data_IF_562030603447
#
_entry.id   IF_562030603447
#
_cell.length_a   1.000
_cell.length_b   1.000
_cell.length_c   1.000
_cell.angle_alpha   90.00
_cell.angle_beta   90.00
_cell.angle_gamma   90.00
#
_symmetry.space_group_name_H-M   'P 1'
#
loop_
_entity.id
_entity.type
_entity.pdbx_description
1 polymer ?
#
# COMPACT_ATOMS: atom_id res chain seq x y z
N UNK A 1 -18.13 -8.01 -6.74
CA UNK A 1 -19.61 -8.94 -5.18
C UNK A 1 -20.42 -9.67 -5.92
N UNK A 2 -20.87 -9.07 -6.78
CA UNK A 2 -22.15 -10.11 -7.41
C UNK A 2 -21.71 -11.58 -7.95
N UNK A 3 -20.06 -11.39 -8.64
CA UNK A 3 -19.69 -12.50 -8.93
C UNK A 3 -19.64 -13.95 -7.71
N UNK A 4 -18.63 -13.07 -6.78
CA UNK A 4 -18.68 -14.31 -5.38
C UNK A 4 -19.90 -14.29 -4.58
N UNK A 5 -21.14 -13.76 -4.63
CA UNK A 5 -22.21 -13.62 -4.27
C UNK A 5 -22.74 -15.15 -4.97
N UNK A 6 -22.72 -14.94 -6.39
CA UNK A 6 -23.62 -15.93 -7.35
C UNK A 6 -22.51 -17.26 -7.22
N UNK A 7 -21.31 -17.31 -6.85
CA UNK A 7 -20.25 -18.51 -6.41
C UNK A 7 -20.68 -18.95 -4.93
N UNK A 8 -20.82 -18.28 -4.23
CA UNK A 8 -21.26 -18.46 -2.75
C UNK A 8 -22.95 -19.39 -2.86
N UNK A 9 -23.61 -18.89 -3.57
CA UNK A 9 -24.76 -19.64 -3.89
C UNK A 9 -24.99 -20.73 -5.20
N UNK A 10 -23.82 -20.33 -5.76
CA UNK A 10 -23.99 -21.89 -6.82
C UNK A 10 -23.41 -22.89 -5.64
N UNK A 11 -22.20 -22.66 -5.22
CA UNK A 11 -21.75 -23.54 -4.08
C UNK A 11 -23.19 -23.90 -3.14
N UNK A 12 -23.41 -22.80 -2.82
CA UNK A 12 -24.65 -23.96 -1.82
C UNK A 12 -26.04 -24.83 -2.54
N UNK A 13 -26.21 -24.06 -3.95
CA UNK A 13 -27.40 -24.75 -4.73
C UNK A 13 -26.35 -25.86 -5.21
N UNK A 14 -25.10 -26.14 -5.07
CA UNK A 14 -24.45 -27.47 -5.51
C UNK A 14 -24.28 -28.46 -3.75
N UNK A 15 -24.64 -27.62 -2.96
CA UNK A 15 -24.48 -28.45 -1.73
C UNK A 15 -25.98 -28.92 -1.39
N UNK A 16 -26.88 -28.15 -1.97
CA UNK A 16 -28.42 -28.43 -1.88
C UNK A 16 -28.53 -29.85 -2.80
N UNK A 17 -27.91 -29.63 -4.07
CA UNK A 17 -27.75 -30.76 -5.00
C UNK A 17 -27.49 -32.36 -4.15
N UNK A 18 -25.90 -31.76 -3.19
CA UNK A 18 -25.61 -33.47 -3.26
C UNK A 18 -26.45 -33.54 -1.78
N UNK A 19 -27.21 -32.96 -1.45
CA UNK A 19 -28.22 -33.01 0.12
C UNK A 19 -29.15 -34.67 -0.72
N UNK A 20 -29.82 -34.25 -1.36
CA UNK A 20 -30.32 -35.68 -2.41
C UNK A 20 -29.93 -37.25 -2.39
N UNK A 21 -28.31 -36.59 -2.21
CA UNK A 21 -27.60 -37.62 -2.69
C UNK A 21 -27.37 -38.25 -1.59
N UNK A 22 -27.13 -37.67 -0.56
CA UNK A 22 -27.16 -38.03 0.81
C UNK A 22 -28.32 -38.16 1.84
N UNK A 23 -29.21 -38.32 1.54
CA UNK A 23 -30.24 -38.72 1.95
C UNK A 23 -30.52 -39.99 2.61
N UNK A 24 -30.64 -40.03 4.24
CA UNK A 24 -30.84 -41.10 4.37
C UNK A 24 -31.68 -42.32 4.27
N UNK A 25 -31.96 -42.26 3.34
CA UNK A 25 -32.59 -43.46 2.92
C UNK A 25 -31.79 -43.88 1.70
N UNK A 26 -30.77 -44.07 1.67
CA UNK A 26 -29.62 -44.44 0.61
C UNK A 26 -29.08 -45.31 1.28
N UNK A 27 -28.84 -46.68 0.96
CA UNK A 27 -28.22 -47.81 1.94
C UNK A 27 -26.73 -47.68 1.64
N UNK A 28 -25.98 -46.40 1.04
CA UNK A 28 -24.72 -46.16 0.42
C UNK A 28 -23.83 -45.37 1.77
N UNK A 29 -24.91 -44.44 2.46
CA UNK A 29 -24.08 -43.24 3.00
C UNK A 29 -24.16 -44.12 4.90
N UNK A 30 -24.39 -45.54 5.08
CA UNK A 30 -24.14 -46.25 6.32
C UNK A 30 -22.54 -47.50 6.10
N UNK A 31 -22.07 -47.13 4.79
CA UNK A 31 -20.80 -47.66 4.52
C UNK A 31 -19.27 -46.63 5.19
N UNK A 32 -18.95 -47.10 6.03
CA UNK A 32 -17.62 -46.46 6.71
C UNK A 32 -16.61 -45.96 5.55
N UNK A 33 -15.90 -46.93 4.74
CA UNK A 33 -15.15 -46.73 3.85
C UNK A 33 -15.47 -45.46 2.81
N UNK A 34 -16.93 -45.77 2.22
CA UNK A 34 -17.13 -44.42 1.28
C UNK A 34 -17.83 -43.41 1.89
N UNK A 35 -17.97 -43.26 3.38
CA UNK A 35 -18.06 -42.18 3.94
C UNK A 35 -16.77 -41.27 4.21
N UNK A 36 -15.76 -42.25 4.72
CA UNK A 36 -14.26 -41.55 4.68
C UNK A 36 -13.73 -40.75 2.83
N UNK A 37 -14.19 -41.52 2.09
CA UNK A 37 -13.47 -41.49 1.13
C UNK A 37 -14.54 -40.22 0.24
N UNK A 38 -15.49 -40.91 0.01
CA UNK A 38 -16.38 -39.72 -0.59
C UNK A 38 -16.25 -38.27 0.12
N UNK A 39 -16.91 -38.45 1.56
CA UNK A 39 -17.05 -36.93 2.72
C UNK A 39 -15.75 -36.35 3.13
N UNK A 40 -14.54 -36.80 3.14
CA UNK A 40 -13.43 -35.97 3.41
C UNK A 40 -12.80 -35.74 1.73
N UNK A 41 -12.05 -36.99 1.37
CA UNK A 41 -11.49 -36.46 -0.17
C UNK A 41 -12.06 -35.60 -1.04
N UNK A 42 -13.74 -36.24 -1.39
CA UNK A 42 -13.83 -35.34 -2.68
C UNK A 42 -14.99 -34.44 -2.32
N UNK A 43 -15.91 -34.46 -1.16
CA UNK A 43 -16.73 -32.86 -0.44
C UNK A 43 -16.03 -32.37 0.10
N UNK A 44 -15.17 -32.26 1.24
CA UNK A 44 -14.48 -31.43 1.72
C UNK A 44 -13.49 -30.64 1.18
N UNK A 45 -12.48 -31.69 0.90
CA UNK A 45 -10.67 -31.09 0.64
C UNK A 45 -11.21 -30.96 -1.01
N UNK A 46 -11.62 -31.73 -1.86
CA UNK A 46 -11.89 -31.81 -3.74
C UNK A 46 -12.51 -30.80 -3.63
N UNK A 47 -13.88 -30.52 -3.02
CA UNK A 47 -15.00 -29.06 -3.52
C UNK A 47 -14.64 -28.25 -3.01
N UNK A 48 -15.25 -28.04 -1.52
CA UNK A 48 -14.91 -27.36 -0.66
C UNK A 48 -13.69 -26.47 -0.60
N UNK A 49 -12.39 -27.21 -0.10
CA UNK A 49 -11.05 -26.17 0.18
C UNK A 49 -10.41 -26.65 -1.35
N UNK A 50 -10.70 -27.17 -2.42
CA UNK A 50 -10.59 -27.15 -3.23
C UNK A 50 -11.15 -25.95 -4.27
N UNK A 51 -12.44 -25.62 -3.92
CA UNK A 51 -12.90 -24.43 -4.72
C UNK A 51 -12.31 -23.21 -3.55
N UNK A 52 -12.08 -22.89 -2.68
CA UNK A 52 -11.47 -22.05 -2.14
C UNK A 52 -10.08 -21.71 -2.11
N UNK A 53 -9.42 -22.82 -2.61
CA UNK A 53 -7.92 -22.64 -3.16
C UNK A 53 -8.08 -22.15 -4.54
N UNK A 54 -9.20 -22.48 -5.08
CA UNK A 54 -9.04 -22.21 -6.81
C UNK A 54 -9.30 -20.43 -6.71
N UNK A 55 -10.42 -20.15 -6.12
CA UNK A 55 -10.46 -18.69 -5.73
C UNK A 55 -9.58 -18.14 -5.51
N UNK A 56 -8.69 -18.22 -4.46
CA UNK A 56 -7.62 -18.13 -3.72
C UNK A 56 -6.46 -17.62 -4.71
N UNK A 57 -5.89 -18.81 -5.52
CA UNK A 57 -5.21 -18.99 -6.95
C UNK A 57 -5.71 -18.03 -7.80
N UNK A 58 -7.16 -17.88 -8.39
CA UNK A 58 -7.39 -17.26 -9.38
C UNK A 58 -7.17 -15.38 -8.81
N UNK A 59 -7.60 -15.21 -7.78
CA UNK A 59 -7.17 -13.71 -6.96
C UNK A 59 -5.84 -13.09 -7.38
N UNK A 60 -5.09 -14.12 -6.84
CA UNK A 60 -3.93 -13.85 -7.01
C UNK A 60 -2.91 -14.01 -8.44
N UNK A 61 -3.62 -15.11 -9.80
CA UNK A 61 -3.04 -14.60 -10.59
C UNK A 61 -3.67 -13.23 -11.03
N UNK A 62 -5.04 -12.69 -10.85
CA UNK A 62 -5.52 -11.71 -10.93
C UNK A 62 -4.31 -10.49 -10.34
N UNK A 63 -4.08 -10.19 -9.51
CA UNK A 63 -2.80 -9.36 -9.02
C UNK A 63 -1.86 -9.48 -9.37
N UNK A 64 -0.95 -10.66 -10.10
CA UNK A 64 0.19 -10.67 -10.42
C UNK A 64 -0.18 -10.12 -12.03
N UNK A 65 -1.46 -9.95 -12.81
CA UNK A 65 -1.85 -9.56 -13.96
C UNK A 65 -1.98 -8.29 -13.82
N UNK A 66 -2.69 -7.80 -13.15
CA UNK A 66 -2.99 -6.36 -12.98
C UNK A 66 -2.93 -5.39 -13.50
N UNK A 67 -1.20 -5.38 -14.12
CA UNK A 67 -0.58 -4.55 -15.12
C UNK A 67 -1.57 -3.79 -15.70
N UNK A 68 -1.85 -2.79 -16.03
CA UNK A 68 -2.48 -2.43 -17.03
C UNK A 68 -4.23 -2.66 -17.40
N UNK A 69 -4.56 -3.41 -16.81
CA UNK A 69 -5.15 -4.27 -17.58
C UNK A 69 -6.97 -4.39 -16.88
N UNK A 70 -6.63 -3.85 -15.84
CA UNK A 70 -7.72 -4.25 -14.37
C UNK A 70 -8.21 -3.02 -13.73
N UNK A 71 -9.37 -2.32 -13.38
CA UNK A 71 -9.52 -0.90 -13.04
C UNK A 71 -9.44 -0.69 -11.80
N UNK A 72 -8.50 -0.65 -10.70
CA UNK A 72 -7.79 0.18 -9.39
C UNK A 72 -9.18 -0.31 -8.44
N UNK A 73 -10.09 0.27 -8.71
CA UNK A 73 -11.69 -0.18 -7.97
C UNK A 73 -12.00 -1.62 -7.93
N UNK A 74 -11.28 -2.30 -8.75
CA UNK A 74 -12.13 -3.66 -8.65
C UNK A 74 -11.12 -4.19 -7.51
N UNK A 75 -9.46 -4.33 -7.95
CA UNK A 75 -8.30 -4.42 -6.66
C UNK A 75 -8.68 -4.36 -5.60
N UNK A 76 -9.17 -2.82 -5.25
CA UNK A 76 -9.15 -2.79 -3.93
C UNK A 76 -10.33 -3.38 -3.34
N UNK A 77 -11.42 -3.23 -3.96
CA UNK A 77 -12.90 -4.39 -3.59
C UNK A 77 -12.67 -5.45 -3.15
N UNK A 78 -11.63 -6.29 -4.31
CA UNK A 78 -11.24 -7.64 -4.20
C UNK A 78 -10.19 -8.20 -2.68
N UNK A 79 -9.02 -6.78 -2.74
CA UNK A 79 -8.36 -7.07 -1.88
C UNK A 79 -9.52 -6.55 -0.33
N UNK A 80 -10.24 -5.47 -0.23
CA UNK A 80 -11.06 -5.80 1.16
C UNK A 80 -12.08 -7.02 1.14
N UNK A 81 -12.33 -7.92 0.26
CA UNK A 81 -13.43 -9.12 0.19
C UNK A 81 -12.55 -10.15 0.76
N UNK A 82 -10.85 -10.13 0.46
CA UNK A 82 -10.33 -11.28 0.72
C UNK A 82 -9.94 -11.09 2.14
N UNK A 83 -9.72 -9.78 2.86
CA UNK A 83 -9.72 -10.05 4.36
C UNK A 83 -10.90 -10.08 4.99
N UNK A 84 -12.02 -9.35 4.63
CA UNK A 84 -13.12 -9.66 5.50
C UNK A 84 -13.29 -11.33 5.40
N UNK A 85 -13.66 -12.35 4.73
CA UNK A 85 -12.90 -14.01 4.44
C UNK A 85 -12.58 -14.43 5.26
N UNK A 86 -10.72 -13.72 5.43
CA UNK A 86 -10.11 -14.07 6.58
C UNK A 86 -10.00 -13.97 7.79
N UNK A 87 -11.07 -12.68 7.96
CA UNK A 87 -11.21 -12.42 9.07
C UNK A 87 -12.75 -12.19 10.24
N UNK A 88 -13.83 -12.79 9.19
CA UNK A 88 -15.32 -12.82 9.63
C UNK A 88 -15.11 -14.10 10.25
N UNK A 89 -14.90 -15.33 9.81
CA UNK A 89 -15.12 -16.55 10.30
C UNK A 89 -15.88 -17.46 9.02
N UNK A 90 -16.90 -17.15 7.70
CA UNK A 90 -16.56 -17.70 6.85
C UNK A 90 -16.74 -18.62 6.49
N UNK A 91 -14.95 -18.44 6.43
CA UNK A 91 -14.08 -19.50 5.99
C UNK A 91 -14.07 -21.02 6.70
N UNK A 92 -14.11 -20.72 8.11
CA UNK A 92 -14.36 -21.69 9.21
C UNK A 92 -16.02 -22.27 8.91
N UNK A 93 -16.79 -21.35 9.19
CA UNK A 93 -18.36 -21.95 8.82
C UNK A 93 -18.63 -23.20 7.17
N UNK A 94 -18.00 -22.07 6.67
CA UNK A 94 -17.87 -23.34 4.67
C UNK A 94 -17.42 -24.70 5.21
N UNK A 95 -16.15 -24.42 5.64
CA UNK A 95 -15.39 -26.14 5.96
C UNK A 95 -16.37 -26.73 7.07
N UNK A 96 -16.51 -26.18 8.68
CA UNK A 96 -17.50 -26.79 9.39
C UNK A 96 -18.98 -27.30 9.18
N UNK A 97 -19.36 -26.34 7.93
CA UNK A 97 -21.07 -27.19 7.61
C UNK A 97 -20.52 -27.97 7.00
N UNK A 98 -19.43 -28.59 6.12
CA UNK A 98 -18.76 -29.49 5.54
C UNK A 98 -18.81 -30.70 6.46
N UNK A 99 -17.94 -30.57 7.37
CA UNK A 99 -17.77 -31.22 8.50
C UNK A 99 -19.44 -31.63 9.39
N UNK A 100 -20.23 -30.89 9.70
CA UNK A 100 -21.29 -30.89 10.09
C UNK A 100 -22.17 -31.70 9.55
N UNK A 101 -22.40 -31.58 8.05
CA UNK A 101 -23.01 -32.55 7.26
C UNK A 101 -22.38 -33.89 7.14
N UNK A 102 -21.07 -34.42 7.63
CA UNK A 102 -20.43 -35.68 7.67
C UNK A 102 -21.07 -36.13 8.85
N UNK A 103 -21.56 -35.33 10.40
CA UNK A 103 -21.68 -36.25 11.26
C UNK A 103 -23.55 -36.47 11.49
N UNK A 104 -23.87 -36.01 10.71
CA UNK A 104 -25.70 -36.45 10.56
C UNK A 104 -25.71 -37.82 10.42
N UNK A 105 -25.01 -38.28 9.69
CA UNK A 105 -24.73 -40.28 9.56
C UNK A 105 -24.29 -41.09 10.90
N UNK A 106 -23.90 -40.18 11.96
CA UNK A 106 -23.26 -40.76 13.07
C UNK A 106 -24.15 -41.25 13.94
N UNK A 107 -25.58 -40.88 14.32
CA UNK A 107 -26.68 -40.67 15.04
C UNK A 107 -26.84 -42.35 15.41
N UNK A 108 -26.03 -43.14 15.45
CA UNK A 108 -26.16 -44.67 16.17
C UNK A 108 -25.36 -44.56 17.50
N UNK A 109 -25.59 -44.33 18.68
CA UNK A 109 -24.84 -44.01 19.67
C UNK A 109 -24.53 -45.25 20.06
N UNK A 110 -22.84 -45.27 20.81
CA UNK A 110 -22.33 -46.40 21.09
C UNK A 110 -21.16 -46.92 20.42
N UNK A 111 -20.01 -46.38 20.22
CA UNK A 111 -18.74 -47.00 21.09
C UNK A 111 -17.68 -46.38 20.61
N UNK A 112 -17.10 -46.10 21.79
CA UNK A 112 -15.49 -45.84 21.88
C UNK A 112 -14.72 -45.08 20.95
N UNK A 113 -13.10 -44.67 21.41
CA UNK A 113 -12.17 -44.48 21.04
C UNK A 113 -11.71 -45.62 19.88
N UNK A 114 -11.90 -46.30 18.78
CA UNK A 114 -11.17 -47.33 18.10
C UNK A 114 -10.05 -45.93 17.17
N UNK A 115 -9.07 -46.17 17.17
CA UNK A 115 -7.92 -45.85 16.51
C UNK A 115 -8.18 -46.22 14.86
N UNK A 116 -8.37 -44.84 14.02
CA UNK A 116 -8.11 -45.46 12.68
C UNK A 116 -6.96 -44.92 12.39
N UNK A 117 -6.07 -46.39 12.40
CA UNK A 117 -5.18 -46.75 11.89
C UNK A 117 -5.54 -46.61 10.29
N UNK A 118 -5.40 -45.61 9.31
CA UNK A 118 -5.83 -45.83 8.16
C UNK A 118 -4.15 -45.12 7.67
N UNK A 119 -3.29 -47.00 7.19
CA UNK A 119 -2.58 -46.78 6.18
C UNK A 119 -2.63 -46.46 4.63
N UNK A 120 -2.61 -44.96 4.71
CA UNK A 120 -2.36 -43.84 3.80
C UNK A 120 -1.44 -42.60 3.93
N UNK A 121 -0.19 -42.56 4.91
CA UNK A 121 0.54 -41.54 4.53
C UNK A 121 -0.36 -40.04 5.11
N UNK A 122 -0.27 -39.31 6.36
CA UNK A 122 0.50 -38.49 6.73
C UNK A 122 -0.77 -37.59 6.59
N UNK A 123 -1.56 -37.10 5.36
CA UNK A 123 -2.18 -35.90 5.39
C UNK A 123 -3.25 -34.63 6.33
N UNK A 124 -2.33 -34.38 7.03
CA UNK A 124 -3.23 -33.55 8.05
C UNK A 124 -4.82 -32.90 7.29
N UNK A 125 -5.42 -32.84 7.52
CA UNK A 125 -6.74 -32.16 6.82
C UNK A 125 -6.37 -30.42 7.09
N UNK A 126 -6.63 -30.20 5.55
CA UNK A 126 -6.39 -28.38 5.69
C UNK A 126 -7.27 -28.15 6.68
N UNK A 127 -6.65 -26.70 7.35
CA UNK A 127 -7.42 -26.00 8.34
C UNK A 127 -7.99 -24.88 7.78
N UNK A 128 -9.27 -24.44 8.57
CA UNK A 128 -9.79 -23.05 8.29
C UNK A 128 -8.66 -22.04 8.29
N UNK A 129 -8.29 -22.20 9.45
CA UNK A 129 -6.56 -21.21 9.54
C UNK A 129 -5.90 -21.11 8.40
N UNK A 130 -5.21 -22.45 7.79
CA UNK A 130 -4.75 -22.29 6.66
C UNK A 130 -5.38 -21.41 5.42
N UNK A 131 -6.71 -21.87 5.17
CA UNK A 131 -7.25 -21.27 4.00
C UNK A 131 -7.59 -19.70 4.32
N UNK A 132 -7.84 -19.57 5.50
CA UNK A 132 -7.89 -17.90 5.84
C UNK A 132 -6.70 -16.96 5.81
N UNK A 133 -5.61 -18.34 6.58
CA UNK A 133 -3.86 -17.13 6.02
C UNK A 133 -3.60 -17.06 4.41
N UNK A 134 -4.28 -17.97 3.45
CA UNK A 134 -4.14 -17.53 2.06
C UNK A 134 -5.11 -16.40 1.77
N UNK A 135 -6.13 -16.56 2.01
CA UNK A 135 -7.22 -15.42 1.62
C UNK A 135 -6.13 -13.91 2.10
N UNK A 136 -5.81 -14.04 3.34
CA UNK A 136 -5.32 -12.66 3.82
C UNK A 136 -3.70 -12.15 2.90
N UNK A 137 -3.06 -13.33 2.74
CA UNK A 137 -2.11 -13.24 1.80
C UNK A 137 -2.57 -13.08 0.35
N UNK A 138 -3.40 -13.31 -0.15
CA UNK A 138 -4.17 -12.62 -1.36
C UNK A 138 -4.87 -11.70 -1.26
N UNK A 139 -5.49 -10.96 -0.46
CA UNK A 139 -5.90 -9.71 -0.68
C UNK A 139 -4.87 -9.08 0.02
N UNK A 140 -3.89 -8.82 0.71
CA UNK A 140 -2.78 -7.57 0.84
C UNK A 140 -1.98 -7.91 -1.01
N UNK A 141 -1.79 -9.10 -1.39
CA UNK A 141 -0.92 -9.32 -2.88
C UNK A 141 -2.11 -8.08 -4.18
N UNK A 142 -2.79 -8.20 -3.58
CA UNK A 142 -4.46 -7.25 -4.09
C UNK A 142 -4.14 -6.23 -3.92
N UNK A 143 -4.08 -5.68 -2.45
CA UNK A 143 -4.14 -4.29 -2.11
C UNK A 143 -2.33 -3.44 -2.78
N UNK A 144 -1.32 -4.46 -2.68
CA UNK A 144 -0.33 -4.01 -3.27
C UNK A 144 -0.60 -3.68 -4.74
N UNK A 145 -0.85 -4.22 -5.74
CA UNK A 145 -1.00 -4.38 -6.90
C UNK A 145 -1.94 -3.15 -7.03
N UNK A 146 -3.01 -2.87 -6.91
CA UNK A 146 -3.60 -1.65 -6.54
C UNK A 146 -2.35 -0.27 -6.10
N UNK A 147 -1.79 -0.51 -4.71
CA UNK A 147 -0.85 0.80 -4.45
C UNK A 147 -0.06 1.00 -6.01
N UNK A 148 0.39 0.13 -6.63
CA UNK A 148 1.32 -0.22 -7.51
C UNK A 148 0.51 0.14 -9.20
N UNK A 149 -0.40 0.19 -9.26
CA UNK A 149 -1.05 0.60 -10.50
C UNK A 149 -1.72 2.20 -10.55
N UNK A 150 -2.20 2.35 -9.05
CA UNK A 150 -2.85 4.14 -8.88
C UNK A 150 -1.14 4.97 -8.77
N UNK A 151 -0.36 4.64 -7.86
CA UNK A 151 1.13 4.81 -7.97
C UNK A 151 1.66 5.28 -9.11
N UNK A 152 1.60 4.11 -10.06
CA UNK A 152 2.16 4.05 -11.50
C UNK A 152 1.36 5.15 -11.94
N UNK A 153 0.01 5.38 -12.44
CA UNK A 153 -0.50 6.64 -13.18
C UNK A 153 -0.74 7.82 -12.57
N UNK A 154 0.06 8.11 -10.92
CA UNK A 154 0.46 9.35 -10.99
C UNK A 154 1.66 9.36 -11.38
N UNK A 155 2.78 8.63 -11.01
CA UNK A 155 4.34 8.72 -11.21
C UNK A 155 4.38 9.00 -13.00
N UNK A 156 3.33 8.92 -13.78
CA UNK A 156 3.52 8.68 -15.53
C UNK A 156 2.56 10.34 -15.63
N UNK A 157 1.89 10.97 -14.74
CA UNK A 157 1.32 12.40 -14.77
C UNK A 157 2.79 13.05 -14.26
N UNK A 158 3.28 12.90 -13.22
CA UNK A 158 4.85 13.70 -12.77
C UNK A 158 5.54 13.49 -13.70
N UNK A 159 6.01 12.64 -14.48
CA UNK A 159 7.11 12.09 -15.52
C UNK A 159 6.73 12.98 -16.64
N UNK A 160 5.48 13.04 -17.43
CA UNK A 160 5.61 13.83 -18.56
C UNK A 160 5.33 14.97 -17.94
N UNK A 161 4.83 15.33 -16.88
CA UNK A 161 5.13 17.05 -16.85
C UNK A 161 6.38 17.65 -16.66
N UNK A 162 7.45 16.52 -16.22
CA UNK A 162 8.70 17.32 -15.95
C UNK A 162 9.42 17.01 -17.25
N UNK A 163 9.00 16.29 -17.96
CA UNK A 163 9.86 15.91 -19.38
C UNK A 163 9.56 16.81 -20.60
N UNK A 164 8.13 17.59 -20.38
CA UNK A 164 7.59 18.64 -21.88
C UNK A 164 8.21 19.47 -21.28
N UNK A 165 9.35 19.94 -20.38
CA UNK A 165 9.94 21.46 -20.24
C UNK A 165 10.85 21.42 -20.44
N UNK A 166 10.89 22.40 -21.04
CA UNK A 166 12.62 23.19 -20.99
C UNK A 166 13.21 23.87 -19.49
N UNK A 167 13.59 23.30 -18.91
CA UNK A 167 13.92 23.37 -17.39
C UNK A 167 15.06 24.69 -17.46
N UNK A 168 16.25 24.61 -18.69
CA UNK A 168 17.19 25.80 -18.45
C UNK A 168 16.24 27.70 -18.86
N UNK A 169 14.90 27.37 -19.89
CA UNK A 169 14.86 28.57 -20.21
C UNK A 169 13.34 29.13 -19.70
N UNK A 170 12.79 28.30 -18.27
CA UNK A 170 11.88 28.76 -17.22
C UNK A 170 12.09 30.16 -16.88
N UNK A 171 10.70 30.96 -17.11
CA UNK A 171 10.12 32.28 -16.51
C UNK A 171 9.49 32.11 -14.83
N UNK A 172 10.11 33.36 -14.28
CA UNK A 172 10.39 33.34 -13.01
C UNK A 172 8.52 32.79 -12.50
N UNK A 173 8.25 31.54 -11.64
CA UNK A 173 7.82 31.01 -11.52
C UNK A 173 6.41 32.01 -10.43
N UNK A 174 4.96 32.03 -10.95
CA UNK A 174 3.93 32.91 -10.34
C UNK A 174 2.86 32.37 -10.13
N UNK A 175 3.25 30.97 -10.55
CA UNK A 175 1.76 29.66 -10.30
C UNK A 175 2.41 28.54 -9.47
N UNK A 176 1.87 27.77 -9.12
CA UNK A 176 1.59 26.26 -8.78
C UNK A 176 1.43 26.22 -10.41
N UNK A 177 2.38 24.56 -10.80
CA UNK A 177 1.96 23.91 -11.92
C UNK A 177 0.97 22.88 -12.14
N UNK A 178 -0.03 23.52 -13.44
CA UNK A 178 -1.12 22.35 -13.66
C UNK A 178 -1.16 20.87 -13.18
N UNK A 179 -0.42 20.07 -13.51
CA UNK A 179 0.05 18.62 -13.24
C UNK A 179 0.31 18.71 -11.79
N UNK A 180 0.98 19.44 -10.63
CA UNK A 180 0.99 19.69 -9.49
C UNK A 180 -0.60 19.52 -8.85
N UNK A 181 -1.31 20.77 -9.34
CA UNK A 181 -2.64 20.60 -9.12
C UNK A 181 -3.51 19.28 -9.11
N UNK A 182 -3.47 18.73 -10.24
CA UNK A 182 -4.11 17.69 -11.17
C UNK A 182 -3.21 16.48 -10.21
N UNK A 183 -1.90 16.07 -9.45
CA UNK A 183 -1.91 15.46 -8.41
C UNK A 183 -2.80 15.30 -7.09
N UNK A 184 -3.13 16.52 -6.76
CA UNK A 184 -3.81 16.84 -5.73
C UNK A 184 -5.28 15.86 -6.08
N UNK A 185 -5.89 16.79 -7.12
CA UNK A 185 -7.44 16.24 -7.21
C UNK A 185 -7.69 14.92 -7.48
N UNK A 186 -5.91 14.06 -8.21
CA UNK A 186 -6.61 12.42 -8.50
C UNK A 186 -6.21 12.14 -6.90
N UNK A 187 -5.51 12.19 -6.07
CA UNK A 187 -5.23 11.62 -5.02
C UNK A 187 -6.51 12.09 -3.98
N UNK A 188 -7.47 12.91 -4.48
CA UNK A 188 -8.23 13.41 -3.39
C UNK A 188 -9.77 12.44 -3.73
N UNK A 189 -9.46 12.51 -5.23
CA UNK A 189 -10.68 11.75 -5.78
C UNK A 189 -10.18 9.50 -4.93
N UNK A 190 -8.94 9.82 -5.10
CA UNK A 190 -8.39 8.13 -4.81
C UNK A 190 -8.70 8.17 -3.36
N UNK A 191 -8.75 9.36 -2.59
CA UNK A 191 -8.74 9.07 -0.99
C UNK A 191 -10.33 8.48 -0.76
N UNK A 192 -11.74 9.12 -1.40
CA UNK A 192 -12.20 9.24 -1.27
C UNK A 192 -13.13 7.64 -1.79
N UNK A 193 -12.37 7.27 -2.50
CA UNK A 193 -12.79 5.73 -3.05
C UNK A 193 -12.49 4.51 -1.78
N UNK A 194 -10.87 4.85 -1.48
CA UNK A 194 -10.01 3.96 -0.77
C UNK A 194 -11.18 4.40 0.92
N UNK A 195 -11.02 5.34 1.01
CA UNK A 195 -12.18 5.78 2.44
C UNK A 195 -13.82 4.87 2.65
N UNK A 196 -14.00 4.59 1.08
CA UNK A 196 -15.38 3.96 1.40
C UNK A 196 -15.31 2.52 1.57
N UNK A 197 -13.74 1.97 1.85
CA UNK A 197 -13.75 0.67 2.01
C UNK A 197 -12.40 0.57 2.84
N UNK A 198 -11.94 1.08 3.36
CA UNK A 198 -10.99 1.22 4.49
C UNK A 198 -11.16 2.46 5.50
N UNK A 199 -11.67 2.39 6.71
CA UNK A 199 -12.40 3.58 7.49
C UNK A 199 -11.41 4.34 7.72
N UNK A 200 -10.99 5.61 7.45
CA UNK A 200 -10.18 6.41 8.13
C UNK A 200 -10.42 6.39 9.73
N UNK A 201 -9.49 6.45 10.62
CA UNK A 201 -9.03 7.26 11.39
C UNK A 201 -9.47 8.73 11.65
N UNK A 202 -10.02 8.72 12.36
CA UNK A 202 -11.40 10.03 12.19
C UNK A 202 -10.18 11.38 12.77
N UNK A 203 -8.88 11.11 13.57
CA UNK A 203 -8.34 12.06 14.52
C UNK A 203 -7.67 13.00 13.66
N UNK A 204 -7.17 12.82 12.13
CA UNK A 204 -6.96 13.90 11.68
C UNK A 204 -7.67 15.27 11.11
N UNK A 205 -9.20 14.79 11.38
CA UNK A 205 -9.81 15.82 10.62
C UNK A 205 -9.78 16.67 11.55
N UNK A 206 -9.13 17.07 13.22
CA UNK A 206 -9.19 18.23 14.05
C UNK A 206 -8.29 18.66 14.30
N UNK A 207 -6.87 18.53 13.33
CA UNK A 207 -5.44 19.42 12.91
C UNK A 207 -5.88 20.83 12.62
N UNK A 208 -7.69 21.12 11.77
CA UNK A 208 -7.56 22.01 10.81
C UNK A 208 -7.22 23.38 11.55
N UNK A 209 -6.67 23.45 12.96
CA UNK A 209 -6.58 24.55 13.90
C UNK A 209 -5.22 24.70 13.78
N UNK A 210 -3.47 23.63 13.91
CA UNK A 210 -2.50 24.67 14.75
C UNK A 210 -1.28 24.31 14.09
N UNK A 211 -1.22 23.60 12.89
CA UNK A 211 0.26 22.81 12.50
C UNK A 211 0.11 23.48 10.53
N UNK A 212 0.47 24.81 10.36
CA UNK A 212 1.24 25.38 9.90
C UNK A 212 2.54 24.79 9.66
N UNK A 213 2.99 23.38 9.43
CA UNK A 213 4.17 23.27 9.38
C UNK A 213 5.32 23.62 8.58
N UNK A 214 5.96 25.11 9.30
CA UNK A 214 6.78 26.17 8.89
C UNK A 214 7.80 25.21 8.84
N UNK A 215 8.25 24.01 8.51
CA UNK A 215 9.79 23.79 7.80
C UNK A 215 9.58 23.89 6.39
N UNK A 216 11.12 24.83 6.30
CA UNK A 216 11.32 25.34 5.46
C UNK A 216 11.81 24.13 4.61
N UNK A 217 11.61 23.78 3.56
CA UNK A 217 12.41 22.29 2.31
C UNK A 217 13.77 23.10 2.03
N UNK A 218 14.18 24.17 2.72
CA UNK A 218 15.68 24.21 2.26
C UNK A 218 17.09 23.27 2.77
N UNK A 219 17.60 22.59 1.93
CA UNK A 219 18.80 21.87 2.11
C UNK A 219 19.07 22.11 3.62
N UNK A 220 19.51 21.64 4.81
CA UNK A 220 20.02 22.49 5.55
C UNK A 220 21.66 22.80 5.42
N UNK A 221 22.30 23.84 4.83
CA UNK A 221 23.40 23.95 4.98
C UNK A 221 23.57 24.78 6.27
N UNK A 222 24.04 23.94 7.44
CA UNK A 222 24.02 24.29 8.79
C UNK A 222 24.73 25.58 9.21
N UNK A 223 24.64 26.70 9.33
CA UNK A 223 25.31 27.62 9.87
C UNK A 223 24.99 27.70 11.33
N UNK A 224 24.83 26.83 12.17
CA UNK A 224 24.43 27.25 13.66
C UNK A 224 25.29 26.42 14.78
N UNK A 225 26.80 27.10 15.02
CA UNK A 225 27.23 26.41 16.18
C UNK A 225 28.27 27.89 16.56
N UNK A 226 27.43 29.21 16.43
CA UNK A 226 28.07 30.46 17.02
C UNK A 226 27.14 30.80 17.94
N UNK A 227 26.98 30.21 19.56
CA UNK A 227 26.67 31.14 20.36
C UNK A 227 26.63 29.89 21.31
N UNK A 228 27.65 29.52 22.18
CA UNK A 228 28.22 28.94 23.63
C UNK A 228 29.70 29.05 23.73
N UNK A 229 30.00 30.30 24.41
CA UNK A 229 31.27 29.71 25.31
C UNK A 229 32.30 31.34 25.31
N UNK A 230 31.46 32.27 25.91
CA UNK A 230 32.29 33.69 26.78
C UNK A 230 32.94 32.83 27.53
N UNK A 231 33.63 32.04 27.77
CA UNK A 231 34.82 31.99 28.82
C UNK A 231 36.28 31.73 28.46
N UNK A 232 37.00 32.51 28.19
CA UNK A 232 38.44 32.42 28.95
C UNK A 232 39.41 31.83 28.20
N UNK A 233 40.78 32.14 28.41
CA UNK A 233 42.23 31.30 27.44
C UNK A 233 42.35 30.37 26.38
N UNK A 234 43.91 30.69 25.94
CA UNK A 234 44.41 30.63 24.73
C UNK A 234 45.44 29.32 24.86
N UNK A 235 45.25 28.73 23.81
CA UNK A 235 46.49 27.49 22.95
C UNK A 235 45.91 27.02 21.65
N UNK A 236 46.87 27.63 20.99
CA UNK A 236 47.61 26.89 20.16
C UNK A 236 46.89 25.67 18.79
N UNK A 237 47.06 26.15 17.29
CA UNK A 237 46.35 25.76 16.49
C UNK A 237 46.66 24.42 16.16
N UNK A 238 44.87 23.49 15.93
CA UNK A 238 44.97 22.12 15.50
C UNK A 238 43.73 22.41 14.67
N UNK A 239 44.58 22.14 13.16
CA UNK A 239 43.81 22.84 11.88
C UNK A 239 43.32 21.29 11.87
N UNK A 240 41.83 20.92 12.47
CA UNK A 240 41.58 19.87 11.20
C UNK A 240 41.14 20.05 10.02
N UNK A 241 40.82 19.42 9.49
CA UNK A 241 40.39 19.57 7.70
C UNK A 241 39.29 19.52 7.59
N UNK A 242 39.40 20.82 6.86
CA UNK A 242 37.75 21.44 6.87
C UNK A 242 36.71 20.39 6.21
N UNK A 243 35.76 19.16 6.66
CA UNK A 243 35.06 18.50 6.22
C UNK A 243 34.11 18.64 5.49
N UNK A 244 34.84 19.02 3.97
CA UNK A 244 33.56 19.80 2.48
C UNK A 244 32.69 19.39 3.17
N UNK A 245 31.73 21.25 3.62
CA UNK A 245 30.06 20.82 3.68
C UNK A 245 29.17 19.78 2.77
N UNK A 246 29.55 20.12 1.83
CA UNK A 246 28.80 19.30 0.69
C UNK A 246 29.02 17.64 1.03
N UNK A 247 29.72 17.43 0.88
CA UNK A 247 30.46 15.95 1.69
C UNK A 247 29.65 15.54 3.25
N UNK A 248 29.50 16.23 4.07
CA UNK A 248 28.55 16.12 5.43
C UNK A 248 27.31 16.21 4.52
N UNK A 249 26.79 16.95 3.79
CA UNK A 249 25.27 16.87 3.18
C UNK A 249 24.71 15.80 2.17
N UNK A 250 25.63 15.02 1.33
CA UNK A 250 26.17 13.81 1.20
C UNK A 250 26.29 12.83 1.97
N UNK A 251 26.96 12.40 2.81
CA UNK A 251 26.82 11.31 3.80
C UNK A 251 25.54 10.95 5.14
N UNK A 252 25.10 12.57 5.22
CA UNK A 252 23.91 12.49 5.93
C UNK A 252 22.75 11.64 5.03
N UNK A 253 23.12 11.77 3.53
CA UNK A 253 21.43 11.71 2.52
C UNK A 253 21.97 10.22 2.20
N UNK A 254 23.59 9.70 2.40
CA UNK A 254 23.86 8.45 2.52
C UNK A 254 23.12 7.37 3.44
N UNK A 255 23.01 7.92 4.57
CA UNK A 255 22.39 7.05 6.01
C UNK A 255 20.94 7.46 5.81
N UNK A 256 20.35 8.43 5.16
CA UNK A 256 18.78 8.55 5.24
C UNK A 256 18.45 8.02 4.24
N UNK A 257 18.82 7.82 3.18
CA UNK A 257 18.37 6.87 1.97
C UNK A 257 17.25 5.73 1.94
N UNK A 258 17.48 5.20 3.12
CA UNK A 258 16.61 3.81 3.07
C UNK A 258 15.03 3.95 3.50
N UNK A 259 14.65 4.83 2.26
CA UNK A 259 13.02 4.76 2.62
C UNK A 259 12.72 3.75 1.43
N UNK A 260 12.34 2.13 1.92
CA UNK A 260 12.01 1.45 1.07
C UNK A 260 10.71 1.60 0.58
N UNK A 261 10.59 1.27 -0.87
CA UNK A 261 9.76 1.89 -2.24
C UNK A 261 8.53 0.73 -1.73
N UNK A 262 9.07 -0.88 -0.93
CA UNK A 262 8.27 -1.69 -1.09
C UNK A 262 8.21 -2.37 0.78
N UNK A 263 8.08 -1.06 1.61
CA UNK A 263 7.43 -1.57 2.88
C UNK A 263 6.22 -2.20 2.79
N UNK A 264 5.79 -3.07 3.64
CA UNK A 264 4.10 -4.04 3.76
C UNK A 264 3.10 -2.79 3.93
N UNK A 265 2.59 -2.97 2.91
CA UNK A 265 1.17 -2.00 2.62
C UNK A 265 0.36 -2.66 3.75
N UNK A 266 0.27 -1.76 4.67
CA UNK A 266 -0.92 -2.37 5.69
C UNK A 266 -2.35 -2.18 4.94
N UNK A 267 -3.27 -2.55 5.75
CA UNK A 267 -4.83 -2.71 5.03
C UNK A 267 -5.27 -1.79 5.83
N UNK A 268 -5.38 -0.42 5.69
CA UNK A 268 -5.40 0.92 6.57
C UNK A 268 -5.53 2.02 5.22
N UNK A 269 -6.40 2.64 5.06
CA UNK A 269 -6.75 3.77 4.36
C UNK A 269 -5.11 5.44 4.05
N UNK A 270 -4.56 5.30 5.28
CA UNK A 270 -3.31 6.14 5.33
C UNK A 270 -2.03 5.47 4.81
N UNK A 271 -1.96 4.25 4.90
CA UNK A 271 -1.06 3.10 4.18
C UNK A 271 -0.87 2.84 2.93
N UNK A 272 -2.16 2.54 2.22
CA UNK A 272 -2.54 2.69 0.85
C UNK A 272 -2.66 3.99 -0.01
N UNK A 273 -2.79 5.53 0.32
CA UNK A 273 -2.73 6.38 0.05
C UNK A 273 -1.05 6.64 0.32
N UNK A 274 -0.02 6.38 0.96
CA UNK A 274 0.95 6.83 1.83
C UNK A 274 2.00 6.10 0.27
N UNK A 275 1.73 4.85 0.10
CA UNK A 275 2.03 3.94 -0.99
C UNK A 275 2.42 4.26 -2.27
N UNK A 276 1.04 5.05 -2.60
CA UNK A 276 0.85 5.77 -3.63
C UNK A 276 1.47 6.91 -4.29
N UNK A 277 1.31 7.64 -2.60
CA UNK A 277 2.28 8.81 -2.60
C UNK A 277 3.62 8.73 -2.91
N UNK A 278 4.24 7.77 -2.33
CA UNK A 278 5.52 6.90 -2.54
C UNK A 278 6.01 7.04 -3.77
N UNK A 279 5.64 6.36 -4.40
CA UNK A 279 5.76 5.71 -6.51
C UNK A 279 6.00 7.01 -6.84
N UNK A 280 5.07 8.47 -6.72
CA UNK A 280 4.51 9.48 -7.32
C UNK A 280 5.95 10.08 -7.17
N UNK A 281 6.36 10.12 -5.34
CA UNK A 281 7.38 11.22 -5.66
C UNK A 281 9.13 10.65 -5.64
N UNK A 282 8.72 9.57 -5.69
CA UNK A 282 10.14 8.84 -6.01
C UNK A 282 10.60 8.78 -7.31
N UNK A 283 9.10 8.95 -8.48
CA UNK A 283 9.55 9.00 -9.42
C UNK A 283 9.86 10.30 -9.70
N UNK A 284 9.45 11.62 -9.20
CA UNK A 284 9.97 12.54 -9.59
C UNK A 284 10.93 13.10 -8.61
N UNK A 285 11.10 12.44 -8.01
CA UNK A 285 13.03 12.24 -7.79
C UNK A 285 13.78 12.00 -8.75
N UNK A 286 13.69 10.69 -9.25
CA UNK A 286 14.34 10.27 -10.64
C UNK A 286 14.34 11.05 -11.83
N UNK A 287 13.05 11.32 -11.77
CA UNK A 287 12.88 12.82 -12.88
C UNK A 287 13.79 13.87 -13.12
N UNK A 288 13.62 14.11 -11.79
CA UNK A 288 14.91 15.47 -11.44
C UNK A 288 16.41 15.31 -12.06
N UNK A 289 16.43 13.98 -11.44
CA UNK A 289 17.96 13.25 -11.57
C UNK A 289 18.73 13.35 -13.29
N UNK A 290 17.64 13.40 -13.63
CA UNK A 290 17.70 13.11 -15.77
C UNK A 290 17.52 14.69 -16.27
N UNK A 291 17.06 15.84 -15.46
CA UNK A 291 17.05 17.00 -16.11
C UNK A 291 18.11 17.66 -15.63
N UNK A 292 18.49 19.41 -16.53
CA UNK A 292 19.49 19.66 -16.11
C UNK A 292 18.28 21.28 -15.86
N UNK A 293 18.68 22.15 -14.74
CA UNK A 293 18.15 23.38 -13.97
C UNK A 293 18.34 24.75 -14.82
N UNK A 294 17.91 25.68 -14.82
CA UNK A 294 17.93 27.27 -14.44
C UNK A 294 17.79 27.22 -13.34
N UNK A 295 18.11 28.89 -12.70
CA UNK A 295 17.26 29.30 -11.91
C UNK A 295 16.22 29.21 -11.97
N UNK A 296 14.93 29.74 -12.30
CA UNK A 296 14.09 29.50 -12.38
C UNK A 296 13.15 28.22 -12.86
N UNK A 297 13.69 27.39 -13.27
CA UNK A 297 13.53 25.75 -13.13
C UNK A 297 13.46 25.21 -11.48
N UNK A 298 14.55 25.43 -11.06
CA UNK A 298 14.36 25.07 -9.57
C UNK A 298 13.33 25.67 -8.58
N UNK A 299 13.45 27.26 -8.69
CA UNK A 299 12.35 27.66 -7.83
C UNK A 299 10.94 27.31 -8.31
N UNK A 300 10.76 27.23 -9.43
CA UNK A 300 9.42 26.40 -9.82
C UNK A 300 8.96 24.85 -9.35
N UNK A 301 10.32 24.18 -9.28
CA UNK A 301 10.00 22.60 -7.99
C UNK A 301 9.92 23.14 -6.59
N UNK A 302 10.91 24.30 -6.35
CA UNK A 302 10.87 24.51 -4.91
C UNK A 302 8.88 25.21 -4.32
N UNK A 303 8.12 25.91 -5.32
CA UNK A 303 7.15 26.19 -5.41
C UNK A 303 6.43 25.20 -5.41
N UNK A 304 6.35 23.78 -6.16
CA UNK A 304 5.65 22.50 -6.51
C UNK A 304 5.48 21.91 -5.74
N UNK A 305 6.98 21.74 -4.39
CA UNK A 305 7.41 20.75 -3.90
C UNK A 305 6.21 21.27 -2.77
N UNK A 306 6.57 22.97 -2.34
CA UNK A 306 6.07 23.89 -0.63
C UNK A 306 4.42 23.49 -1.34
N UNK A 307 3.85 23.27 -2.45
CA UNK A 307 2.39 23.28 -2.39
C UNK A 307 2.23 22.07 -2.21
N UNK A 308 2.70 20.74 -2.67
CA UNK A 308 2.80 19.14 -2.17
C UNK A 308 2.68 19.15 -1.15
N UNK A 309 3.55 19.93 -0.42
CA UNK A 309 3.30 19.69 1.03
C UNK A 309 2.35 20.17 2.28
N UNK A 310 1.78 21.51 1.39
CA UNK A 310 1.00 22.04 1.89
C UNK A 310 -0.39 20.50 2.19
N UNK A 311 -0.79 20.23 1.09
CA UNK A 311 -1.42 19.55 1.08
C UNK A 311 -1.28 18.00 0.95
N UNK A 312 -0.16 17.29 0.74
CA UNK A 312 0.24 15.60 1.09
C UNK A 312 -0.20 15.39 2.43
N UNK A 313 -0.07 16.13 3.55
CA UNK A 313 -0.14 15.68 5.01
C UNK A 313 -1.39 15.01 5.56
N UNK A 314 -2.51 15.24 4.86
CA UNK A 314 -3.69 15.15 5.02
C UNK A 314 -4.61 13.54 4.30
N UNK A 315 -3.45 13.12 3.87
CA UNK A 315 -4.05 11.85 3.03
C UNK A 315 -2.99 10.60 3.92
N UNK A 316 -2.00 10.91 5.16
CA UNK A 316 -1.06 10.43 5.46
C UNK A 316 -0.88 10.62 7.11
N UNK A 317 -0.55 9.47 7.70
CA UNK A 317 -0.42 9.64 9.31
C UNK A 317 1.51 10.42 9.53
N UNK A 318 2.26 9.82 8.84
CA UNK A 318 3.31 10.49 9.02
C UNK A 318 4.20 10.92 7.64
N UNK A 319 3.83 12.13 8.43
CA UNK A 319 4.09 13.65 7.51
C UNK A 319 5.44 13.95 7.10
N UNK A 320 6.96 12.87 8.20
CA UNK A 320 7.85 13.10 7.85
C UNK A 320 8.72 12.18 6.74
N UNK A 321 8.05 11.45 6.48
CA UNK A 321 8.02 10.66 5.07
C UNK A 321 8.05 11.30 4.01
N UNK A 322 6.89 12.37 4.00
CA UNK A 322 6.89 12.93 2.68
C UNK A 322 7.82 14.60 2.86
N UNK A 323 7.99 14.95 3.68
CA UNK A 323 8.54 15.91 4.04
C UNK A 323 10.57 15.28 3.21
N UNK A 324 10.74 14.11 3.92
CA UNK A 324 11.76 13.31 3.57
C UNK A 324 12.13 13.58 2.00
N UNK A 325 11.05 12.63 1.37
CA UNK A 325 11.02 12.41 -0.15
C UNK A 325 11.27 13.81 -0.58
N UNK A 326 9.89 14.88 -0.20
CA UNK A 326 10.02 16.46 -1.10
C UNK A 326 11.35 17.03 -1.42
N UNK A 327 11.90 17.03 -0.05
CA UNK A 327 13.55 17.70 0.56
C UNK A 327 14.72 17.09 -0.60
N UNK A 328 14.11 15.23 -0.25
CA UNK A 328 15.15 14.49 -2.05
C UNK A 328 14.84 15.31 -3.16
N UNK A 329 13.67 15.55 -3.49
CA UNK A 329 13.46 16.14 -4.77
C UNK A 329 14.17 17.07 -4.92
N UNK A 330 13.95 18.01 -3.83
CA UNK A 330 14.61 20.04 -4.08
C UNK A 330 16.28 19.42 -4.43
N UNK A 331 16.73 18.26 -3.48
CA UNK A 331 18.03 18.00 -3.00
C UNK A 331 18.43 17.39 -4.49
N UNK A 332 18.10 16.69 -5.53
CA UNK A 332 18.33 16.20 -6.73
C UNK A 332 18.23 17.03 -8.06
N UNK A 333 17.14 18.20 -7.84
CA UNK A 333 17.04 19.54 -8.58
C UNK A 333 18.60 20.02 -8.20
N UNK A 334 18.48 20.70 -6.90
CA UNK A 334 19.59 21.64 -6.69
C UNK A 334 21.61 21.30 -7.40
N UNK A 335 21.69 19.30 -7.69
CA UNK A 335 21.93 18.75 -7.98
C UNK A 335 22.62 19.14 -9.57
N UNK A 336 21.19 19.36 -9.85
CA UNK A 336 21.35 19.35 -11.59
C UNK A 336 21.20 21.14 -12.15
N UNK A 337 20.98 21.69 -11.15
CA UNK A 337 20.92 23.14 -11.43
C UNK A 337 22.04 23.88 -11.68
N UNK A 338 22.38 24.29 -12.75
CA UNK A 338 23.72 25.37 -13.32
C UNK A 338 23.92 26.32 -12.36
N UNK A 339 22.78 27.31 -12.13
CA UNK A 339 22.89 28.58 -10.91
C UNK A 339 21.68 28.37 -9.74
N UNK A 340 22.06 27.47 -8.71
CA UNK A 340 21.35 27.33 -7.75
C UNK A 340 20.89 28.32 -6.81
N UNK A 341 19.92 29.26 -7.43
CA UNK A 341 19.36 30.18 -6.49
C UNK A 341 17.80 29.75 -5.88
N UNK A 342 17.52 29.42 -4.46
CA UNK A 342 15.94 29.64 -3.92
C UNK A 342 15.65 30.97 -4.09
N UNK A 343 14.07 30.87 -4.43
CA UNK A 343 13.17 31.90 -4.12
C UNK A 343 12.72 31.78 -2.24
N UNK A 344 12.61 33.65 -2.17
CA UNK A 344 12.26 33.79 -0.56
C UNK A 344 11.25 33.05 -0.53
N UNK A 345 10.92 32.46 1.01
CA UNK A 345 9.65 31.55 1.60
C UNK A 345 8.32 32.41 1.34
N UNK A 346 8.48 33.59 1.42
CA UNK A 346 7.29 34.31 1.65
C UNK A 346 6.95 34.28 0.45
N UNK A 347 7.45 34.90 -0.28
CA UNK A 347 7.01 34.88 -1.98
C UNK A 347 6.16 33.18 -2.36
N UNK A 348 6.97 32.52 -1.94
CA UNK A 348 6.39 30.85 -2.42
C UNK A 348 5.51 30.07 -1.70
N UNK A 349 4.85 31.05 -0.16
CA UNK A 349 4.05 30.91 0.11
C UNK A 349 2.70 31.56 -0.50
N UNK A 350 2.73 32.75 -0.88
CA UNK A 350 2.24 33.69 -1.27
C UNK A 350 1.81 33.07 -3.03
N UNK A 351 2.40 32.75 -3.47
CA UNK A 351 2.28 31.72 -4.49
C UNK A 351 1.13 30.55 -4.73
N UNK A 352 1.23 29.75 -3.07
CA UNK A 352 0.95 28.64 -2.73
C UNK A 352 -0.41 28.79 -2.29
N UNK A 353 -0.50 29.50 -1.18
CA UNK A 353 -1.93 30.37 -0.61
C UNK A 353 -2.76 31.19 -1.81
N UNK A 354 -1.90 31.41 -2.94
CA UNK A 354 -3.26 32.32 -3.98
C UNK A 354 -3.59 30.80 -4.92
N UNK A 355 -2.98 29.57 -5.16
CA UNK A 355 -3.24 28.33 -5.72
C UNK A 355 -4.50 27.86 -6.31
#
# INVERSE_FOLDING_TARGET
MKLCILHSYYLIICFISFQAFLSTNSTFSSKPQFRNSFCIDQIREGLIVGYLNFLVQFLSDLAKTAVCKIPGPILLTLGKLCLMWADSGTVGHLISLADDFMLFGSQTKETKKEDFNTENGNRSLTTPKDVSNRFRSTGNELLVAFVRLEGTNLAQLLRKSVEARDWLKNLEPRTVRSAVKRVIEDLVLLDQQVSQLFSSNTRNRDRISDSRSNRSLRPSTSSHLTDATRTGSSSQGFHSPDLDPTLATHLRHLFTQRVDIFTAVDANRESLLLGVIKIGLKTLIECARLQTFGRYGLQQIQVDCRYLQIHLWHFVNDEKIICMLLEDVIYSVVQRCIDPCFMEESVVEAICDRA
#
